data_IF_623338608001
#
_entry.id   IF_623338608001
#
_cell.length_a   1.000
_cell.length_b   1.000
_cell.length_c   1.000
_cell.angle_alpha   90.00
_cell.angle_beta   90.00
_cell.angle_gamma   90.00
#
_symmetry.space_group_name_H-M   'P 1'
#
loop_
_entity.id
_entity.type
_entity.pdbx_description
1 polymer ?
#
# COMPACT_ATOMS: atom_id res chain seq x y z
N UNK A 1 -6.26 -9.03 9.19
CA UNK A 1 -5.37 -9.85 9.42
C UNK A 1 -5.40 -11.34 8.69
N UNK A 2 -6.76 -11.66 8.23
CA UNK A 2 -7.16 -12.97 6.91
C UNK A 2 -5.82 -12.44 6.05
N UNK A 3 -5.96 -11.78 5.14
CA UNK A 3 -5.10 -11.67 3.90
C UNK A 3 -3.50 -11.80 4.40
N UNK A 4 -2.63 -11.63 5.70
CA UNK A 4 -1.59 -11.91 5.69
C UNK A 4 -1.42 -13.21 5.81
N UNK A 5 -2.09 -13.83 6.77
CA UNK A 5 -1.99 -15.41 6.96
C UNK A 5 -2.23 -16.35 5.84
N UNK A 6 -3.19 -15.55 4.83
CA UNK A 6 -3.68 -16.42 3.86
C UNK A 6 -2.58 -16.22 2.64
N UNK A 7 -1.75 -15.15 2.41
CA UNK A 7 -0.39 -14.97 1.31
C UNK A 7 1.16 -15.38 1.96
N UNK A 8 0.83 -15.17 3.36
CA UNK A 8 2.16 -15.35 3.62
C UNK A 8 2.46 -16.48 4.78
N UNK A 9 1.32 -17.00 5.45
CA UNK A 9 1.37 -17.88 6.31
C UNK A 9 1.92 -17.40 7.27
N UNK A 10 1.42 -15.92 7.96
CA UNK A 10 2.53 -14.99 8.80
C UNK A 10 0.99 -15.02 9.75
N UNK A 11 0.75 -15.43 11.43
CA UNK A 11 -0.12 -14.52 12.31
C UNK A 11 0.28 -13.34 12.68
N UNK A 12 -0.84 -12.23 12.58
CA UNK A 12 -0.06 -11.11 13.34
C UNK A 12 -1.57 -10.26 13.94
N UNK A 13 -1.35 -9.06 14.54
CA UNK A 13 -2.04 -7.94 15.04
C UNK A 13 -1.51 -6.60 13.97
N UNK A 14 -2.57 -5.63 13.90
CA UNK A 14 -2.63 -4.51 13.92
C UNK A 14 -2.06 -4.00 15.01
N UNK A 15 -0.77 -3.10 14.95
CA UNK A 15 -0.43 -1.96 15.76
C UNK A 15 -0.65 -0.44 15.70
N UNK A 16 -0.71 -0.58 14.20
CA UNK A 16 -1.03 1.02 14.25
C UNK A 16 -1.30 1.03 12.53
N UNK A 17 -2.05 2.35 12.16
CA UNK A 17 -2.45 2.31 10.53
C UNK A 17 -1.50 3.46 9.84
N UNK A 18 -0.73 3.17 9.30
CA UNK A 18 0.49 3.87 8.78
C UNK A 18 0.09 5.09 7.46
N UNK A 19 -0.61 4.75 6.74
CA UNK A 19 -1.15 5.86 5.61
C UNK A 19 -2.69 5.40 5.35
N UNK A 20 -3.26 6.22 4.31
CA UNK A 20 -4.22 6.01 3.57
C UNK A 20 -4.24 7.09 1.92
N UNK A 21 -3.76 5.75 1.10
CA UNK A 21 -3.62 6.06 -0.64
C UNK A 21 -4.77 6.13 -1.22
N UNK A 22 -5.21 6.94 -1.91
CA UNK A 22 -5.99 7.41 -2.82
C UNK A 22 -5.63 6.99 -4.19
N UNK A 23 -5.83 6.11 -4.54
CA UNK A 23 -5.18 5.13 -5.90
C UNK A 23 -5.69 5.94 -7.45
N UNK A 24 -6.88 6.75 -7.31
CA UNK A 24 -6.87 7.34 -8.23
C UNK A 24 -6.21 9.06 -8.77
N UNK A 25 -6.05 9.28 -7.31
CA UNK A 25 -5.72 10.91 -7.00
C UNK A 25 -3.93 10.61 -7.63
N UNK A 26 -3.53 9.58 -6.89
CA UNK A 26 -2.38 9.14 -7.29
C UNK A 26 -1.86 8.66 -8.69
N UNK A 27 -2.95 8.16 -9.81
CA UNK A 27 -3.21 7.55 -10.74
C UNK A 27 -2.47 6.10 -10.98
N UNK A 28 -2.68 5.11 -10.23
CA UNK A 28 -1.62 3.46 -9.81
C UNK A 28 -2.72 2.98 -10.10
N UNK A 29 -4.27 3.47 -9.92
CA UNK A 29 -5.38 2.50 -10.94
C UNK A 29 -6.59 3.76 -11.45
N UNK A 30 -7.58 2.65 -12.69
CA UNK A 30 -8.48 3.67 -13.20
C UNK A 30 -9.79 3.35 -12.53
N UNK A 31 -9.77 2.53 -11.55
CA UNK A 31 -11.08 2.99 -10.55
C UNK A 31 -10.60 3.43 -9.11
N UNK A 32 -12.11 3.46 -8.59
CA UNK A 32 -12.00 4.06 -7.43
C UNK A 32 -10.99 2.87 -6.18
N UNK A 33 -9.94 3.07 -5.76
CA UNK A 33 -9.00 2.11 -4.86
C UNK A 33 -8.11 2.67 -3.74
N UNK A 34 -8.55 2.31 -2.49
CA UNK A 34 -7.99 3.06 -1.69
C UNK A 34 -6.59 2.33 -0.86
N UNK A 35 -5.51 2.08 -0.98
CA UNK A 35 -4.15 1.65 -0.36
C UNK A 35 -4.16 1.82 0.77
N UNK A 36 -4.45 0.80 1.84
CA UNK A 36 -4.25 0.97 3.33
C UNK A 36 -3.04 0.30 3.56
N UNK A 37 -1.62 0.80 4.42
CA UNK A 37 -0.93 0.45 5.01
C UNK A 37 -0.77 0.85 6.63
N UNK A 38 -0.53 -1.04 6.80
CA UNK A 38 -0.80 -1.25 8.42
C UNK A 38 0.55 -1.67 8.97
N UNK A 39 1.38 -1.43 9.92
CA UNK A 39 2.26 -1.78 10.92
C UNK A 39 1.44 -2.95 11.70
N UNK A 40 2.07 -4.04 11.21
CA UNK A 40 1.68 -5.24 12.14
C UNK A 40 2.99 -6.11 13.08
N UNK A 41 2.81 -6.67 14.04
CA UNK A 41 3.59 -7.42 14.82
C UNK A 41 2.95 -8.98 14.54
N UNK A 42 4.10 -9.78 14.09
CA UNK A 42 4.12 -11.26 14.05
C UNK A 42 3.79 -11.69 15.36
N UNK A 43 2.58 -12.61 15.25
CA UNK A 43 2.07 -12.98 16.77
C UNK A 43 2.78 -14.96 16.43
N UNK A 44 2.58 -15.00 15.51
CA UNK A 44 2.78 -16.64 15.08
C UNK A 44 2.83 -17.25 13.48
N UNK A 45 2.65 -18.36 13.16
CA UNK A 45 2.58 -19.17 11.97
C UNK A 45 3.86 -18.99 11.64
N UNK A 46 4.08 -19.35 10.06
CA UNK A 46 5.19 -19.82 9.39
C UNK A 46 5.19 -19.17 8.53
N UNK A 47 6.60 -19.05 7.69
CA UNK A 47 6.56 -18.49 6.37
C UNK A 47 6.17 -20.16 4.82
N UNK A 48 4.87 -19.37 4.10
CA UNK A 48 4.41 -20.24 3.73
C UNK A 48 3.50 -19.39 2.47
N UNK A 49 3.89 -19.21 1.17
CA UNK A 49 3.75 -18.46 0.05
C UNK A 49 2.02 -19.38 -0.23
N UNK A 50 1.02 -18.52 -0.34
CA UNK A 50 -0.30 -19.23 -0.81
C UNK A 50 -0.25 -19.61 -2.26
N UNK A 51 -0.65 -21.08 -2.59
CA UNK A 51 0.14 -21.50 -3.47
C UNK A 51 -0.44 -20.76 -5.34
N UNK A 52 -1.47 -19.92 -4.84
CA UNK A 52 -2.38 -19.76 -5.97
C UNK A 52 -2.22 -18.15 -5.88
N UNK A 53 -1.54 -17.74 -5.27
CA UNK A 53 -1.62 -15.65 -4.80
C UNK A 53 -0.16 -15.30 -4.82
N UNK A 54 0.52 -16.08 -3.91
CA UNK A 54 1.65 -15.90 -3.86
C UNK A 54 2.79 -16.61 -4.21
N UNK A 55 3.87 -15.77 -5.34
CA UNK A 55 4.61 -16.56 -5.88
C UNK A 55 5.98 -17.03 -5.02
N UNK A 56 6.30 -16.18 -3.68
CA UNK A 56 7.61 -15.94 -3.03
C UNK A 56 6.97 -15.51 -1.65
N UNK A 57 7.62 -15.84 -0.70
CA UNK A 57 7.33 -15.30 0.46
C UNK A 57 8.86 -15.16 1.55
N UNK A 58 9.17 -13.66 2.16
CA UNK A 58 10.39 -13.83 2.93
C UNK A 58 10.42 -12.58 4.15
N UNK A 59 11.43 -12.65 4.64
CA UNK A 59 11.34 -11.21 5.38
C UNK A 59 12.68 -10.74 4.97
N UNK A 60 13.03 -9.62 4.85
CA UNK A 60 13.66 -8.60 4.36
C UNK A 60 13.85 -7.56 5.34
N UNK A 61 15.38 -7.16 5.19
CA UNK A 61 15.69 -6.10 6.01
C UNK A 61 15.24 -4.62 5.16
N UNK A 62 14.75 -3.65 5.59
CA UNK A 62 14.15 -2.40 5.03
C UNK A 62 15.35 -1.52 3.63
N UNK A 63 16.60 -1.86 3.99
CA UNK A 63 17.55 -1.61 3.40
C UNK A 63 17.85 -2.31 2.13
N UNK A 64 17.57 -3.41 2.39
CA UNK A 64 17.47 -4.72 1.21
C UNK A 64 16.04 -5.51 0.92
N UNK A 65 15.32 -4.89 0.16
CA UNK A 65 14.26 -4.91 -0.17
C UNK A 65 14.02 -5.55 -2.12
N UNK A 66 13.51 -6.52 -1.98
CA UNK A 66 13.49 -7.12 -3.37
C UNK A 66 13.74 -6.23 -4.18
N UNK A 67 13.84 -6.12 -5.52
CA UNK A 67 13.72 -5.34 -6.87
C UNK A 67 12.35 -5.31 -6.92
N UNK A 68 12.13 -3.81 -7.26
CA UNK A 68 10.69 -3.64 -7.57
C UNK A 68 9.10 -3.33 -6.49
N UNK A 69 10.12 -3.64 -5.16
CA UNK A 69 8.93 -3.74 -4.15
C UNK A 69 7.83 -2.54 -4.24
N UNK A 70 6.70 -2.60 -4.44
CA UNK A 70 5.74 -1.69 -4.90
C UNK A 70 5.31 -0.71 -4.00
N UNK A 71 5.49 0.53 -4.55
CA UNK A 71 4.99 1.73 -3.40
C UNK A 71 6.17 2.14 -2.52
N UNK A 72 7.48 1.54 -2.94
CA UNK A 72 8.49 1.86 -1.14
C UNK A 72 8.68 3.13 -1.27
N UNK A 73 8.90 3.49 -2.00
CA UNK A 73 9.12 5.17 -1.93
C UNK A 73 7.85 6.10 -1.31
N UNK A 74 6.60 5.37 -1.24
CA UNK A 74 5.54 5.78 -0.30
C UNK A 74 5.35 5.73 1.43
N UNK A 75 5.48 4.28 1.22
CA UNK A 75 5.37 3.39 2.38
C UNK A 75 6.40 3.43 3.52
N UNK A 76 7.79 2.86 2.84
CA UNK A 76 8.75 2.73 3.48
C UNK A 76 9.70 3.63 4.53
N UNK A 77 9.78 5.68 4.44
CA UNK A 77 9.89 5.95 5.27
C UNK A 77 8.93 5.59 6.66
N UNK A 78 7.72 5.59 6.67
CA UNK A 78 6.93 5.55 7.22
C UNK A 78 6.95 4.51 8.51
N UNK A 79 7.57 3.44 7.52
CA UNK A 79 7.91 1.55 8.30
C UNK A 79 9.06 2.19 8.81
N UNK A 80 9.92 2.62 8.28
CA UNK A 80 11.04 3.06 9.25
C UNK A 80 11.15 3.94 10.53
N UNK A 81 9.95 4.78 10.62
CA UNK A 81 9.49 5.94 11.89
C UNK A 81 8.84 4.84 12.76
N UNK A 82 7.69 3.60 12.40
CA UNK A 82 7.03 3.04 12.98
C UNK A 82 8.42 1.89 13.77
N UNK A 83 9.36 1.73 13.04
CA UNK A 83 10.04 0.55 13.68
C UNK A 83 10.87 1.14 14.70
N UNK A 84 11.16 2.70 14.36
CA UNK A 84 11.84 3.13 15.60
C UNK A 84 11.28 3.37 16.38
N UNK A 85 9.86 3.29 16.75
CA UNK A 85 8.82 3.33 18.32
C UNK A 85 8.82 4.45 17.92
N UNK A 86 9.22 5.45 17.31
CA UNK A 86 8.43 6.81 16.95
C UNK A 86 6.85 6.77 16.98
N UNK A 87 5.93 7.87 17.47
CA UNK A 87 4.69 8.00 16.94
C UNK A 87 4.13 8.50 15.18
N UNK A 88 4.01 7.80 14.84
CA UNK A 88 3.40 8.44 13.58
C UNK A 88 2.13 8.87 13.15
N UNK A 89 2.25 9.76 12.98
CA UNK A 89 0.70 10.15 12.36
C UNK A 89 0.25 9.54 11.18
N UNK A 90 -0.87 9.53 11.11
CA UNK A 90 -1.54 8.50 9.71
C UNK A 90 -1.26 9.65 8.83
N UNK A 91 -0.86 9.00 7.58
CA UNK A 91 -0.85 9.96 6.32
C UNK A 91 -2.05 9.80 5.61
N UNK A 92 -2.69 10.56 5.34
CA UNK A 92 -3.92 10.52 4.28
C UNK A 92 -3.29 11.52 2.80
N UNK A 93 -4.01 11.27 1.68
CA UNK A 93 -3.87 12.50 0.35
C UNK A 93 -5.02 13.66 1.25
N UNK A 94 -4.49 15.14 0.69
CA UNK A 94 -5.26 15.71 1.01
C UNK A 94 -6.44 15.58 -0.52
N UNK A 95 -7.82 16.04 0.81
CA UNK A 95 -8.46 16.43 -0.46
C UNK A 95 -8.45 17.03 -1.99
N UNK A 96 -8.31 16.91 -3.61
CA UNK A 96 -7.92 18.10 -4.10
C UNK A 96 -9.15 18.98 -4.12
N UNK A 97 -8.18 20.07 -4.25
CA UNK A 97 -8.76 21.47 -4.36
C UNK A 97 -8.74 22.32 -5.89
N UNK A 98 -9.75 22.17 -6.78
CA UNK A 98 -11.81 22.34 -5.75
C UNK A 98 -11.66 20.66 -6.10
N UNK A 99 -12.66 20.25 -4.73
CA UNK A 99 -12.79 19.10 -4.57
C UNK A 99 -13.47 18.24 -5.71
N UNK A 100 -14.29 18.74 -6.64
CA UNK A 100 -15.08 18.14 -7.45
C UNK A 100 -13.74 18.17 -9.05
N UNK A 101 -12.91 18.98 -9.30
CA UNK A 101 -12.30 19.15 -10.57
C UNK A 101 -11.35 17.52 -10.26
N UNK A 102 -11.61 16.62 -10.99
CA UNK A 102 -10.94 15.87 -11.36
C UNK A 102 -9.86 16.49 -13.16
N UNK A 103 -8.77 16.06 -13.42
CA UNK A 103 -8.24 16.28 -14.58
C UNK A 103 -8.73 15.00 -15.77
N UNK A 104 -9.90 15.74 -16.09
CA UNK A 104 -10.14 14.95 -17.35
C UNK A 104 -9.65 15.20 -18.34
N UNK A 105 -9.10 14.69 -18.84
CA UNK A 105 -9.25 14.41 -20.62
C UNK A 105 -9.99 14.57 -21.56
N UNK A 106 -10.38 15.38 -21.92
CA UNK A 106 -11.94 15.66 -23.07
C UNK A 106 -10.86 14.86 -24.19
N UNK A 107 -11.54 13.59 -24.01
CA UNK A 107 -11.27 13.29 -25.62
C UNK A 107 -12.00 14.21 -26.26
N UNK A 108 -11.77 15.08 -27.12
CA UNK A 108 -12.39 15.42 -28.35
C UNK A 108 -13.40 14.59 -29.63
N UNK A 109 -14.03 14.23 -29.40
CA UNK A 109 -14.55 13.62 -30.38
C UNK A 109 -15.11 13.47 -31.87
N UNK A 110 -14.91 15.10 -31.91
CA UNK A 110 -14.34 15.70 -33.25
C UNK A 110 -13.81 15.55 -34.24
N UNK A 111 -13.14 14.40 -34.20
CA UNK A 111 -12.07 13.99 -35.37
C UNK A 111 -12.09 12.45 -35.24
N UNK A 112 -13.39 12.08 -35.96
CA UNK A 112 -14.43 11.48 -36.98
C UNK A 112 -14.49 12.12 -38.35
N UNK A 113 -13.83 11.96 -38.99
CA UNK A 113 -14.36 12.18 -40.64
C UNK A 113 -15.44 12.99 -40.63
#
# INVERSE_FOLDING_TARGET
>A
MKEVSEETGIDCEVVQLLAVYDGLQRRFTSVPLYSLVFHCRATGGSLKAHPLETRDVGFFPLDALPDMAVGQDLWGPLAAHAFSGANVDVHFDHPRTPVWQGDHVVVDLTDQD
#
